data_IF_315379057096
#
_entry.id   IF_315379057096
#
_cell.length_a   1.000
_cell.length_b   1.000
_cell.length_c   1.000
_cell.angle_alpha   90.00
_cell.angle_beta   90.00
_cell.angle_gamma   90.00
#
_symmetry.space_group_name_H-M   'P 1'
#
loop_
_entity.id
_entity.type
_entity.pdbx_description
1 polymer ?
#
# COMPACT_ATOMS: atom_id res chain seq x y z
N UNK A 1 -6.08 -39.99 10.03
CA UNK A 1 -6.80 -39.42 9.35
C UNK A 1 -5.88 -38.28 8.47
N UNK A 2 -5.84 -38.29 6.96
CA UNK A 2 -4.97 -37.35 6.29
C UNK A 2 -6.38 -36.29 5.68
N UNK A 3 -5.78 -35.22 6.61
CA UNK A 3 -7.08 -34.12 5.91
C UNK A 3 -6.55 -33.77 4.57
N UNK A 4 -7.43 -34.34 3.56
CA UNK A 4 -6.93 -33.90 1.96
C UNK A 4 -7.66 -31.95 1.85
N UNK A 5 -6.84 -31.37 1.64
CA UNK A 5 -6.75 -29.54 1.66
C UNK A 5 -7.07 -30.03 0.49
N UNK A 6 -8.26 -28.93 0.10
CA UNK A 6 -8.42 -28.77 -1.27
C UNK A 6 -7.51 -27.50 -1.85
N UNK A 7 -7.55 -27.35 -2.74
CA UNK A 7 -6.53 -26.98 -3.69
C UNK A 7 -6.60 -24.75 -2.51
N UNK A 8 -8.06 -24.57 -2.69
CA UNK A 8 -8.34 -23.40 -2.39
C UNK A 8 -7.76 -22.85 -1.20
N UNK A 9 -7.97 -24.01 -0.15
CA UNK A 9 -7.48 -24.05 1.00
C UNK A 9 -5.79 -24.11 1.50
N UNK A 10 -4.93 -24.48 0.46
CA UNK A 10 -3.84 -24.49 0.41
C UNK A 10 -3.41 -23.01 -0.17
N UNK A 11 -3.61 -23.04 -1.32
CA UNK A 11 -3.68 -21.27 -1.67
C UNK A 11 -3.59 -20.13 -0.63
N UNK A 12 -4.83 -20.08 0.05
CA UNK A 12 -5.00 -19.35 1.28
C UNK A 12 -3.66 -19.34 2.32
N UNK A 13 -3.84 -20.43 2.70
CA UNK A 13 -2.53 -20.39 3.62
C UNK A 13 -1.21 -19.78 3.41
N UNK A 14 -0.88 -20.12 1.52
CA UNK A 14 0.36 -19.80 1.58
C UNK A 14 0.26 -17.69 0.80
N UNK A 15 -0.67 -17.51 0.52
CA UNK A 15 -1.04 -16.13 0.50
C UNK A 15 -0.99 -15.72 2.22
N UNK A 16 -1.32 -16.09 3.32
CA UNK A 16 -1.28 -15.67 4.55
C UNK A 16 0.20 -15.90 5.01
N UNK A 17 1.11 -17.17 4.58
CA UNK A 17 2.54 -17.02 4.96
C UNK A 17 3.14 -15.87 4.36
N UNK A 18 2.85 -15.35 3.07
CA UNK A 18 3.40 -14.43 1.79
C UNK A 18 3.24 -13.20 2.63
N UNK A 19 2.40 -12.77 3.71
CA UNK A 19 2.06 -11.66 4.83
C UNK A 19 3.24 -11.71 5.72
N UNK A 20 3.04 -12.92 6.42
CA UNK A 20 4.05 -12.96 8.25
C UNK A 20 5.53 -12.94 7.18
N UNK A 21 5.67 -13.35 5.93
CA UNK A 21 6.99 -13.62 5.51
C UNK A 21 7.60 -11.80 5.02
N UNK A 22 6.55 -11.53 4.18
CA UNK A 22 7.11 -9.98 3.86
C UNK A 22 7.11 -8.81 5.26
N UNK A 23 6.32 -9.20 6.21
CA UNK A 23 6.36 -8.64 7.74
C UNK A 23 7.18 -8.60 8.37
N UNK A 24 8.02 -10.26 8.57
CA UNK A 24 9.52 -10.78 8.97
C UNK A 24 10.47 -10.39 8.11
N UNK A 25 10.56 -9.79 7.00
CA UNK A 25 11.58 -9.18 6.11
C UNK A 25 11.61 -8.13 6.13
N UNK A 26 10.66 -7.06 6.44
CA UNK A 26 10.65 -5.66 6.30
C UNK A 26 10.83 -5.75 8.24
N UNK A 27 10.65 -6.57 8.86
CA UNK A 27 11.68 -6.02 10.52
C UNK A 27 12.74 -6.09 10.42
N UNK A 28 13.30 -7.59 9.92
CA UNK A 28 14.63 -7.73 9.89
C UNK A 28 15.59 -6.74 8.74
N UNK A 29 14.63 -6.01 7.49
CA UNK A 29 15.41 -4.71 7.18
C UNK A 29 15.97 -3.42 7.97
N UNK A 30 14.91 -3.53 8.82
CA UNK A 30 14.52 -2.35 9.58
C UNK A 30 15.34 -2.09 11.02
N UNK A 31 15.70 -3.66 11.42
CA UNK A 31 16.53 -4.21 12.26
C UNK A 31 17.80 -4.07 11.64
N UNK A 32 18.11 -4.43 11.07
CA UNK A 32 19.43 -4.20 10.15
C UNK A 32 19.97 -2.71 10.13
N UNK A 33 19.17 -1.81 9.57
CA UNK A 33 19.61 -0.39 9.34
C UNK A 33 19.68 0.24 10.70
N UNK A 34 18.80 0.09 12.13
CA UNK A 34 18.91 0.91 13.11
C UNK A 34 20.28 0.09 13.71
N UNK A 35 20.66 -1.13 13.33
CA UNK A 35 22.40 -1.32 14.09
C UNK A 35 23.31 -0.89 13.19
N UNK A 36 22.91 -0.63 11.89
CA UNK A 36 24.57 0.07 11.13
C UNK A 36 24.52 1.23 10.92
N UNK A 37 23.35 2.09 11.02
CA UNK A 37 23.02 3.24 10.43
C UNK A 37 22.29 4.35 11.22
N UNK A 38 21.96 3.58 12.38
CA UNK A 38 21.76 4.71 13.25
C UNK A 38 19.63 4.31 13.71
N UNK A 39 20.03 4.78 14.61
CA UNK A 39 17.91 5.41 15.39
C UNK A 39 17.63 5.45 14.29
N UNK A 40 16.34 5.31 13.62
CA UNK A 40 14.92 5.82 13.17
C UNK A 40 14.18 6.35 13.58
N UNK A 41 13.69 7.54 13.14
CA UNK A 41 12.52 8.67 13.71
C UNK A 41 11.00 8.30 13.65
N UNK A 42 11.27 6.95 13.09
CA UNK A 42 9.83 6.46 12.64
C UNK A 42 10.37 4.66 11.63
N UNK A 43 9.51 3.96 11.58
CA UNK A 43 9.21 2.73 10.89
C UNK A 43 9.06 3.54 9.23
N UNK A 44 8.27 4.32 8.83
CA UNK A 44 8.32 5.20 8.05
C UNK A 44 9.22 5.84 7.34
N UNK A 45 10.66 6.27 8.17
CA UNK A 45 11.72 6.79 7.71
C UNK A 45 12.82 5.83 7.14
N UNK A 46 12.43 4.64 7.16
CA UNK A 46 13.02 3.59 6.54
C UNK A 46 13.21 3.60 4.62
N UNK A 47 12.40 4.31 4.67
CA UNK A 47 12.08 4.43 3.12
C UNK A 47 13.41 5.32 2.37
N UNK A 48 14.11 6.31 3.19
CA UNK A 48 14.77 7.21 2.95
C UNK A 48 16.47 6.61 3.21
N UNK A 49 16.53 5.69 3.58
CA UNK A 49 17.25 4.38 3.97
C UNK A 49 17.95 3.56 3.03
N UNK A 50 18.69 2.53 3.04
CA UNK A 50 19.31 1.56 2.95
C UNK A 50 18.33 0.03 2.86
N UNK A 51 17.26 0.42 3.54
CA UNK A 51 16.04 -0.56 3.75
C UNK A 51 15.07 0.03 2.63
N UNK A 52 15.14 1.05 2.62
CA UNK A 52 14.24 1.65 1.77
C UNK A 52 13.41 0.73 0.63
N UNK A 53 14.45 0.12 -0.34
CA UNK A 53 13.77 -1.10 -1.25
C UNK A 53 12.95 -2.17 -0.76
N UNK A 54 13.30 -2.39 0.89
CA UNK A 54 13.13 -3.62 1.52
C UNK A 54 11.31 -2.67 2.03
N UNK A 55 11.42 -2.01 2.30
CA UNK A 55 10.24 -1.73 2.75
C UNK A 55 8.98 -1.31 2.23
N UNK A 56 9.65 -0.46 0.86
CA UNK A 56 8.75 -0.72 -0.22
C UNK A 56 8.48 -2.23 -0.71
N UNK A 57 9.17 -2.80 -1.07
CA UNK A 57 8.47 -4.01 -1.81
C UNK A 57 7.84 -4.85 -0.80
N UNK A 58 7.91 -4.60 0.66
CA UNK A 58 7.33 -5.47 1.84
C UNK A 58 5.87 -5.03 2.01
N UNK A 59 5.30 -3.91 1.81
CA UNK A 59 3.92 -3.04 1.78
C UNK A 59 3.64 -3.75 0.37
N UNK A 60 4.08 -3.62 -0.71
CA UNK A 60 3.84 -3.89 -2.13
C UNK A 60 3.10 -5.51 -1.79
N UNK A 61 4.19 -6.29 -1.32
CA UNK A 61 3.61 -7.94 -1.19
C UNK A 61 2.36 -7.75 -0.53
N UNK A 62 2.31 -7.27 0.94
CA UNK A 62 1.03 -7.80 1.50
C UNK A 62 0.04 -6.89 0.70
N UNK A 63 -0.25 -5.50 -0.15
CA UNK A 63 -0.85 -5.01 -0.81
C UNK A 63 -1.41 -6.31 -1.35
N UNK A 64 -0.75 -6.68 -2.43
CA UNK A 64 -1.01 -8.11 -2.81
C UNK A 64 -1.63 -9.08 -2.87
N UNK A 65 -0.97 -9.23 -1.35
CA UNK A 65 -1.77 -10.31 -0.74
C UNK A 65 -3.19 -9.69 -0.18
N UNK A 66 -3.18 -8.83 0.26
CA UNK A 66 -4.74 -8.85 1.27
C UNK A 66 -5.89 -8.97 -0.06
N UNK A 67 -5.48 -7.81 -1.20
CA UNK A 67 -6.19 -8.19 -2.64
C UNK A 67 -6.75 -9.32 -2.65
N UNK A 68 -5.34 -10.48 -2.78
CA UNK A 68 -5.76 -12.14 -3.31
C UNK A 68 -6.60 -12.65 -1.83
N UNK A 69 -6.37 -12.04 -0.60
CA UNK A 69 -7.82 -12.44 0.45
C UNK A 69 -8.80 -12.06 0.24
N UNK A 70 -9.30 -10.83 -0.54
CA UNK A 70 -10.52 -10.52 -0.60
C UNK A 70 -11.60 -10.81 -1.38
N UNK A 71 -12.67 -10.73 -1.21
CA UNK A 71 -13.46 -11.39 -1.28
C UNK A 71 -15.13 -10.85 -2.02
N UNK A 72 -16.11 -11.16 -1.51
CA UNK A 72 -17.69 -10.43 -2.07
C UNK A 72 -18.28 -10.22 -1.20
N UNK A 73 -17.73 -10.30 -0.05
CA UNK A 73 -18.74 -9.48 1.57
C UNK A 73 -18.05 -8.09 1.62
N UNK A 74 -18.71 -7.24 2.22
CA UNK A 74 -18.31 -5.99 2.25
C UNK A 74 -16.83 -6.08 3.46
N UNK A 75 -17.38 -6.72 4.50
CA UNK A 75 -16.00 -7.10 5.47
C UNK A 75 -14.57 -7.78 4.85
N UNK A 76 -15.00 -8.68 3.93
CA UNK A 76 -13.53 -8.84 3.22
C UNK A 76 -13.04 -7.96 2.29
N UNK A 77 -14.38 -6.81 1.70
CA UNK A 77 -14.06 -5.75 0.90
C UNK A 77 -12.97 -4.76 1.37
N UNK A 78 -13.09 -4.75 2.68
CA UNK A 78 -12.06 -3.70 3.83
C UNK A 78 -10.71 -3.93 3.41
N UNK A 79 -10.57 -5.48 3.02
CA UNK A 79 -9.31 -5.87 2.60
C UNK A 79 -8.41 -5.19 1.13
N UNK A 80 -9.49 -4.88 0.27
CA UNK A 80 -9.24 -3.97 -0.64
C UNK A 80 -8.42 -2.57 -0.51
N UNK A 81 -9.44 -2.21 0.18
CA UNK A 81 -9.03 -0.70 1.09
C UNK A 81 -8.09 -0.85 2.07
N UNK A 82 -8.06 -1.63 2.44
CA UNK A 82 -6.73 -1.78 3.46
C UNK A 82 -5.61 -2.31 1.80
N UNK A 83 -5.68 -2.81 0.83
CA UNK A 83 -4.61 -3.04 0.06
C UNK A 83 -4.16 -2.11 -0.83
N UNK A 84 -4.73 -0.96 -1.21
CA UNK A 84 -4.51 0.76 -1.32
C UNK A 84 -4.02 1.82 -0.30
N UNK A 85 -4.10 1.32 0.81
CA UNK A 85 -3.86 2.34 1.74
C UNK A 85 -2.22 1.52 1.71
N UNK A 86 -2.57 0.52 1.75
CA UNK A 86 -0.85 -0.12 2.12
C UNK A 86 0.34 0.55 0.88
N UNK A 87 -0.23 0.57 -0.50
CA UNK A 87 0.30 1.38 -1.60
C UNK A 87 0.45 2.49 -2.07
N UNK A 88 -0.19 3.23 -0.68
CA UNK A 88 -0.43 4.28 -0.83
C UNK A 88 0.88 4.91 0.00
N UNK A 89 0.68 4.14 1.44
CA UNK A 89 2.29 3.83 2.45
C UNK A 89 3.62 3.89 1.73
N UNK A 90 3.47 3.27 0.55
CA UNK A 90 4.88 2.64 0.21
C UNK A 90 5.13 3.27 -0.75
N UNK A 91 4.47 4.39 -1.24
CA UNK A 91 4.95 5.08 -2.61
C UNK A 91 5.13 6.70 -1.87
N UNK A 92 4.47 7.08 -0.86
CA UNK A 92 4.25 8.18 -0.16
C UNK A 92 4.77 8.20 1.20
N UNK A 93 6.55 8.92 0.79
CA UNK A 93 7.15 8.39 1.68
C UNK A 93 6.30 9.55 3.39
N UNK A 94 6.76 9.26 4.38
CA UNK A 94 6.93 10.04 5.70
C UNK A 94 7.44 11.23 5.24
N UNK A 95 7.29 12.61 6.06
CA UNK A 95 7.90 13.74 5.78
C UNK A 95 9.43 13.80 6.66
N UNK A 96 10.63 14.07 6.56
CA UNK A 96 11.64 14.28 7.35
C UNK A 96 12.15 15.49 7.71
N UNK A 97 13.49 15.58 8.29
CA UNK A 97 13.90 17.02 8.82
C UNK A 97 15.67 16.26 7.78
N UNK A 98 15.51 17.09 6.91
CA UNK A 98 16.52 16.35 5.61
C UNK A 98 17.69 17.55 6.02
N UNK A 99 17.04 18.75 6.08
CA UNK A 99 17.85 20.36 6.02
C UNK A 99 17.13 20.87 4.08
N UNK A 100 16.57 20.19 3.19
CA UNK A 100 16.49 20.44 2.15
C UNK A 100 15.35 21.32 1.64
N UNK A 101 14.71 21.86 3.48
CA UNK A 101 13.12 22.88 2.71
C UNK A 101 13.49 23.34 4.16
N UNK A 102 14.93 23.38 4.87
CA UNK A 102 15.35 24.50 5.91
C UNK A 102 15.61 24.14 7.37
N UNK A 103 16.17 24.82 7.63
CA UNK A 103 16.80 24.19 9.12
C UNK A 103 16.35 22.91 10.37
N UNK A 104 14.96 23.35 10.09
CA UNK A 104 14.42 22.97 10.82
C UNK A 104 12.59 22.09 10.51
N UNK A 105 12.51 22.48 9.20
CA UNK A 105 11.41 22.26 8.53
C UNK A 105 11.30 20.27 8.32
N UNK A 106 10.19 19.87 8.52
CA UNK A 106 9.78 18.32 7.77
C UNK A 106 9.55 18.23 6.36
N UNK A 107 9.48 17.72 5.42
CA UNK A 107 9.17 17.99 4.20
C UNK A 107 9.62 16.20 3.59
N UNK A 108 9.46 16.40 2.44
CA UNK A 108 9.46 15.36 1.69
C UNK A 108 10.73 15.84 0.56
N UNK A 109 11.97 15.14 0.36
CA UNK A 109 12.95 15.82 -0.36
C UNK A 109 12.95 15.97 -1.68
N UNK A 110 12.91 17.35 -2.15
CA UNK A 110 12.61 17.83 -3.75
C UNK A 110 12.42 16.52 -4.58
N UNK A 111 14.28 15.57 -4.46
CA UNK A 111 14.99 15.08 -5.27
C UNK A 111 13.99 13.62 -5.10
N UNK A 112 12.89 13.45 -3.95
CA UNK A 112 12.29 12.13 -3.65
C UNK A 112 11.09 12.44 -4.64
N UNK A 113 10.14 13.64 -4.96
CA UNK A 113 9.21 14.06 -5.43
C UNK A 113 8.81 13.38 -6.93
N UNK A 114 9.49 13.56 -7.84
CA UNK A 114 9.86 12.39 -8.86
C UNK A 114 9.44 11.23 -9.23
N UNK A 115 10.06 10.96 -7.83
CA UNK A 115 9.61 9.00 -7.62
C UNK A 115 8.31 9.04 -6.92
N UNK A 116 8.02 9.84 -6.19
CA UNK A 116 6.47 9.83 -5.66
C UNK A 116 5.28 10.00 -6.58
N UNK A 117 5.46 11.19 -7.43
CA UNK A 117 4.93 11.59 -8.59
C UNK A 117 4.41 10.12 -9.18
N UNK A 118 5.88 9.65 -10.00
CA UNK A 118 5.79 8.73 -10.85
C UNK A 118 5.23 7.36 -10.39
N UNK A 119 5.38 6.89 -9.03
CA UNK A 119 4.80 5.56 -8.56
C UNK A 119 3.55 5.85 -8.29
N UNK A 120 3.10 7.33 -7.65
CA UNK A 120 2.05 7.50 -7.42
C UNK A 120 1.27 6.85 -8.60
N UNK A 121 1.00 7.56 -9.71
CA UNK A 121 0.64 7.43 -10.83
C UNK A 121 0.41 6.05 -11.50
N UNK A 122 1.25 5.15 -11.18
CA UNK A 122 1.34 3.98 -11.68
C UNK A 122 0.61 3.07 -10.64
N UNK A 123 1.00 3.69 -9.44
CA UNK A 123 0.28 2.68 -8.40
C UNK A 123 -1.65 3.20 -8.61
N UNK A 124 -1.72 4.14 -8.80
CA UNK A 124 -3.12 4.43 -9.37
C UNK A 124 -3.83 4.13 -10.29
N UNK A 125 -3.14 4.03 -11.90
CA UNK A 125 -3.27 3.26 -13.01
C UNK A 125 -3.55 1.77 -12.44
N UNK A 126 -2.85 1.33 -11.91
CA UNK A 126 -3.16 -0.31 -11.82
C UNK A 126 -4.05 -1.00 -10.86
N UNK A 127 -4.40 0.25 -9.71
CA UNK A 127 -5.34 -0.10 -8.72
C UNK A 127 -6.76 0.07 -10.04
N UNK A 128 -6.83 1.04 -10.31
CA UNK A 128 -8.40 1.54 -11.30
C UNK A 128 -8.69 0.68 -12.23
N UNK A 129 -6.99 -0.27 -12.89
CA UNK A 129 -7.63 -1.02 -13.92
C UNK A 129 -8.33 -2.48 -13.25
N UNK A 130 -7.30 -2.67 -11.90
CA UNK A 130 -7.74 -3.92 -11.44
C UNK A 130 -9.29 -3.66 -10.94
N UNK A 131 -9.48 -2.37 -9.80
CA UNK A 131 -11.42 -2.31 -10.17
C UNK A 131 -12.00 -2.70 -11.16
N UNK A 132 -11.56 -1.99 -12.24
CA UNK A 132 -12.63 -2.37 -13.81
C UNK A 132 -12.63 -3.51 -13.53
N UNK A 133 -11.59 -3.91 -14.07
CA UNK A 133 -10.96 -5.55 -14.22
C UNK A 133 -12.46 -6.91 -13.41
N UNK A 134 -11.96 -5.98 -12.13
CA UNK A 134 -12.69 -6.92 -11.05
C UNK A 134 -14.01 -7.14 -10.88
N UNK A 135 -14.71 -5.99 -11.39
CA UNK A 135 -16.06 -5.24 -11.58
C UNK A 135 -16.78 -6.01 -12.94
N UNK A 136 -16.04 -5.94 -13.75
CA UNK A 136 -16.34 -6.52 -15.44
C UNK A 136 -16.63 -8.68 -15.09
N UNK A 137 -15.20 -8.98 -14.32
CA UNK A 137 -15.17 -10.10 -14.47
C UNK A 137 -16.54 -10.55 -13.29
N UNK A 138 -16.90 -9.83 -12.34
CA UNK A 138 -17.93 -9.95 -11.66
C UNK A 138 -19.38 -10.40 -12.27
N UNK A 139 -19.69 -9.47 -13.55
CA UNK A 139 -20.71 -9.20 -13.89
C UNK A 139 -20.89 -10.23 -15.28
N UNK A 140 -19.75 -10.78 -15.69
CA UNK A 140 -19.38 -11.59 -16.88
C UNK A 140 -20.03 -13.29 -16.08
N UNK A 141 -19.58 -13.44 -14.58
CA UNK A 141 -19.30 -14.48 -13.80
C UNK A 141 -20.85 -14.38 -13.23
N UNK A 142 -21.39 -13.42 -13.09
CA UNK A 142 -23.03 -13.12 -12.77
C UNK A 142 -22.95 -12.89 -10.98
N UNK A 143 -21.88 -13.05 -10.77
CA UNK A 143 -21.54 -12.78 -9.12
C UNK A 143 -21.62 -11.55 -8.67
N UNK A 144 -22.09 -10.68 -9.69
CA UNK A 144 -21.74 -9.35 -8.64
C UNK A 144 -22.96 -9.13 -7.74
N UNK A 145 -22.52 -8.74 -6.32
CA UNK A 145 -22.89 -8.62 -4.91
C UNK A 145 -23.12 -7.12 -4.46
N UNK A 146 -23.70 -6.60 -3.73
CA UNK A 146 -23.39 -5.46 -2.77
C UNK A 146 -21.85 -5.35 -2.29
N UNK A 147 -21.56 -6.23 -1.35
CA UNK A 147 -20.39 -5.95 -1.47
C UNK A 147 -18.86 -5.59 -2.68
N UNK A 148 -19.07 -6.11 -3.68
CA UNK A 148 -18.54 -6.07 -4.54
C UNK A 148 -18.49 -4.59 -5.62
N UNK A 149 -19.62 -3.70 -5.44
CA UNK A 149 -20.06 -2.53 -5.90
C UNK A 149 -19.68 -1.74 -4.76
N UNK A 150 -20.27 -1.92 -3.63
CA UNK A 150 -19.85 -1.02 -1.97
C UNK A 150 -17.75 -0.60 -2.42
N UNK A 151 -17.28 -2.02 -2.41
CA UNK A 151 -15.51 -1.88 -2.33
C UNK A 151 -15.22 -1.77 -3.82
N UNK A 152 -15.47 -1.78 -4.63
CA UNK A 152 -15.04 -1.01 -6.20
C UNK A 152 -15.08 0.48 -6.15
N UNK A 153 -16.23 0.58 -5.91
CA UNK A 153 -16.61 2.23 -5.24
C UNK A 153 -16.04 2.87 -4.19
N UNK A 154 -15.32 2.43 -2.76
CA UNK A 154 -14.91 2.38 -2.36
C UNK A 154 -13.27 2.78 -2.96
N UNK A 155 -13.04 1.73 -3.16
CA UNK A 155 -11.58 1.79 -4.25
C UNK A 155 -11.95 3.31 -5.32
N UNK A 156 -12.33 3.27 -5.96
CA UNK A 156 -12.29 4.38 -7.17
C UNK A 156 -12.12 6.19 -6.15
N UNK A 157 -13.43 6.03 -5.17
CA UNK A 157 -13.48 6.81 -4.61
C UNK A 157 -12.45 7.29 -3.96
N UNK A 158 -11.39 6.15 -3.19
CA UNK A 158 -10.17 6.88 -2.67
C UNK A 158 -8.98 7.14 -3.29
N UNK A 159 -8.83 6.26 -4.61
CA UNK A 159 -7.62 6.92 -5.36
C UNK A 159 -7.77 7.97 -6.43
N UNK A 160 -8.99 8.10 -6.54
CA UNK A 160 -9.42 9.96 -7.43
C UNK A 160 -9.31 11.08 -5.95
N UNK A 161 -10.00 10.49 -4.80
CA UNK A 161 -9.20 11.43 -3.36
C UNK A 161 -7.84 11.52 -3.70
N UNK A 162 -7.28 10.53 -3.78
CA UNK A 162 -5.91 10.93 -3.34
C UNK A 162 -5.12 11.40 -4.69
N UNK A 163 -5.47 11.29 -5.83
CA UNK A 163 -5.18 11.75 -6.97
C UNK A 163 -5.24 12.79 -6.76
N UNK A 164 -7.01 13.71 -6.86
CA UNK A 164 -7.47 14.71 -6.74
C UNK A 164 -6.86 15.69 -5.53
N UNK A 165 -6.33 15.58 -4.73
CA UNK A 165 -5.69 15.82 -3.55
C UNK A 165 -4.56 16.18 -4.35
N UNK A 166 -3.35 15.20 -4.64
CA UNK A 166 -2.30 15.51 -5.17
C UNK A 166 -1.94 16.62 -6.09
N UNK A 167 -3.06 16.53 -6.77
CA UNK A 167 -3.29 17.91 -8.39
C UNK A 167 -3.66 19.17 -7.34
N UNK A 168 -4.45 19.26 -6.56
CA UNK A 168 -5.24 19.81 -6.14
C UNK A 168 -4.23 21.28 -5.24
N UNK A 169 -3.17 20.23 -4.51
CA UNK A 169 -2.48 20.68 -3.21
C UNK A 169 -1.58 19.84 -2.88
N UNK A 170 -0.51 19.95 -3.81
CA UNK A 170 0.62 18.90 -3.50
C UNK A 170 1.71 19.30 -2.46
N UNK A 171 1.78 20.12 -2.11
CA UNK A 171 2.36 20.15 -1.28
C UNK A 171 1.75 19.63 0.76
N UNK A 172 0.29 20.06 0.31
CA UNK A 172 -0.39 19.42 2.02
C UNK A 172 -0.50 17.67 1.70
N UNK A 173 -0.73 17.27 0.32
CA UNK A 173 -0.74 15.77 -0.07
C UNK A 173 0.95 15.49 0.14
N UNK A 174 2.11 15.94 -0.11
CA UNK A 174 3.31 15.25 0.83
C UNK A 174 3.67 15.27 1.90
N UNK A 175 2.88 15.92 2.63
CA UNK A 175 3.25 16.50 3.79
C UNK A 175 2.40 15.45 4.91
N UNK A 176 0.92 15.37 4.11
CA UNK A 176 0.03 14.34 4.74
C UNK A 176 -0.79 12.83 4.31
N UNK A 177 -0.44 12.69 3.01
CA UNK A 177 -1.09 11.58 2.58
C UNK A 177 -0.61 10.45 3.37
N UNK A 178 0.94 10.43 3.56
CA UNK A 178 1.10 8.85 4.30
C UNK A 178 0.80 8.59 5.56
N UNK A 179 0.36 9.83 6.14
CA UNK A 179 -0.27 9.81 7.52
C UNK A 179 -1.11 9.41 7.48
N UNK A 180 -2.67 9.76 6.59
CA UNK A 180 -3.78 9.96 6.70
C UNK A 180 -4.07 8.57 5.95
N UNK A 181 -2.85 7.80 5.12
CA UNK A 181 -3.20 6.37 5.18
C UNK A 181 -2.79 5.23 6.21
N UNK A 182 -2.00 6.02 6.99
CA UNK A 182 -1.32 4.97 8.06
C UNK A 182 -2.58 5.13 9.71
N UNK A 183 -3.74 5.84 9.49
CA UNK A 183 -4.81 5.84 10.04
C UNK A 183 -5.79 4.94 9.76
#
# INVERSE_FOLDING_TARGET
>A
MRIRTTSTQRTYRYVRLTILAATLLLAVAVAVEEITGGPLPSLSAAYYTPAGPMFVAGLCVVAAAFAALSGRSVEQGLLDVAAVLALVIAVVPTTVESGACGASARCVPPGVVAVVVNNGVAVASVVLVGAVAGVVLSVVQGTVSRGVVVTATAVVVMVGGFGAWGLAAPVAFLSFAHNVAAV
#
